data_IF_615569167756
#
_entry.id   IF_615569167756
#
_cell.length_a   1.000
_cell.length_b   1.000
_cell.length_c   1.000
_cell.angle_alpha   90.00
_cell.angle_beta   90.00
_cell.angle_gamma   90.00
#
_symmetry.space_group_name_H-M   'P 1'
#
loop_
_entity.id
_entity.type
_entity.pdbx_description
1 polymer ?
#
# COMPACT_ATOMS: atom_id res chain seq x y z
N UNK A 1 -2.13 9.43 -20.86
CA UNK A 1 -2.41 8.11 -19.74
C UNK A 1 -1.42 7.94 -18.91
N UNK A 2 -1.94 7.80 -18.02
CA UNK A 2 -0.87 6.67 -17.05
C UNK A 2 -0.46 5.39 -16.93
N UNK A 3 1.01 5.61 -17.30
CA UNK A 3 1.18 4.28 -17.91
C UNK A 3 1.98 3.50 -16.02
N UNK A 4 2.40 3.98 -15.39
CA UNK A 4 2.65 3.36 -14.02
C UNK A 4 2.10 3.53 -12.80
N UNK A 5 1.32 2.94 -11.99
CA UNK A 5 0.72 3.58 -11.01
C UNK A 5 1.08 2.64 -9.38
N UNK A 6 1.21 3.00 -8.35
CA UNK A 6 0.92 2.81 -6.68
C UNK A 6 0.42 2.26 -6.06
N UNK A 7 -0.08 1.93 -5.57
CA UNK A 7 -1.02 1.34 -4.97
C UNK A 7 -0.37 0.89 -3.92
N UNK A 8 -0.71 2.11 -2.84
CA UNK A 8 0.30 1.55 -1.39
C UNK A 8 -1.16 0.26 -0.41
N UNK A 9 -0.94 -0.61 -0.62
CA UNK A 9 -2.22 -1.20 0.34
C UNK A 9 -1.32 -2.16 1.70
N UNK A 10 -2.83 -2.12 2.65
CA UNK A 10 -2.90 -2.84 4.28
C UNK A 10 -4.03 -3.63 3.80
N UNK A 11 -4.52 -4.50 4.89
CA UNK A 11 -5.33 -5.47 5.09
C UNK A 11 -6.38 -4.98 5.24
N UNK A 12 -6.68 -3.52 4.62
CA UNK A 12 -7.95 -2.53 4.88
C UNK A 12 -9.00 -2.79 3.72
N UNK A 13 -10.09 -2.89 4.11
CA UNK A 13 -11.22 -2.88 2.53
C UNK A 13 -11.04 -1.47 1.68
N UNK A 14 -10.15 0.04 2.49
CA UNK A 14 -10.13 1.02 1.50
C UNK A 14 -9.04 1.00 0.79
N UNK A 15 -8.06 0.04 1.37
CA UNK A 15 -6.87 -0.27 0.64
C UNK A 15 -7.28 -1.15 -0.66
N UNK A 16 -8.46 -2.31 -0.55
CA UNK A 16 -9.10 -3.20 -1.46
C UNK A 16 -9.67 -1.93 -3.18
N UNK A 17 -10.56 -1.10 -2.22
CA UNK A 17 -11.36 0.11 -3.11
C UNK A 17 -10.31 1.02 -3.87
N UNK A 18 -9.01 1.02 -3.37
CA UNK A 18 -7.68 1.40 -4.03
C UNK A 18 -7.16 1.07 -5.27
N UNK A 19 -7.02 -0.70 -5.31
CA UNK A 19 -7.03 -1.50 -6.01
C UNK A 19 -8.02 -1.60 -7.34
N UNK A 20 -8.97 -1.91 -6.51
CA UNK A 20 -10.34 -1.87 -7.35
C UNK A 20 -10.49 -0.55 -8.38
N UNK A 21 -10.49 0.70 -8.24
CA UNK A 21 -10.29 1.66 -8.90
C UNK A 21 -8.89 1.43 -9.97
N UNK A 22 -7.81 1.49 -9.38
CA UNK A 22 -6.72 1.18 -10.61
C UNK A 22 -6.97 0.36 -11.21
N UNK A 23 -7.62 -0.56 -11.33
CA UNK A 23 -7.43 -1.53 -12.04
C UNK A 23 -8.82 -1.38 -13.06
N UNK A 24 -9.78 -0.79 -12.66
CA UNK A 24 -11.17 -0.14 -13.18
C UNK A 24 -10.54 1.14 -14.59
N UNK A 25 -9.82 1.68 -13.54
CA UNK A 25 -9.80 3.53 -14.40
C UNK A 25 -8.20 2.94 -15.29
N UNK A 26 -7.42 2.25 -14.97
CA UNK A 26 -6.17 2.26 -15.61
C UNK A 26 -5.67 0.53 -15.84
N UNK A 27 -6.63 -0.23 -17.00
CA UNK A 27 -6.31 -1.66 -17.34
C UNK A 27 -5.15 -2.20 -17.68
N UNK A 28 -4.66 -0.80 -18.59
CA UNK A 28 -2.97 -1.09 -19.11
C UNK A 28 -2.26 -0.45 -18.56
N UNK A 29 -2.00 0.22 -17.89
CA UNK A 29 -1.49 0.72 -16.55
C UNK A 29 -0.19 -0.54 -15.76
N UNK A 30 0.82 -0.68 -15.64
CA UNK A 30 1.66 -1.25 -14.54
C UNK A 30 1.49 -1.15 -13.75
N UNK A 31 0.25 -2.02 -12.65
CA UNK A 31 0.00 -1.35 -11.70
C UNK A 31 1.30 -2.24 -10.19
N UNK A 32 1.92 -1.47 -9.61
CA UNK A 32 2.57 -2.05 -8.36
C UNK A 32 1.67 -1.62 -6.99
N UNK A 33 1.47 -2.73 -6.17
CA UNK A 33 1.14 -3.12 -4.82
C UNK A 33 2.42 -2.92 -3.91
N UNK A 34 1.90 -2.01 -3.30
CA UNK A 34 3.20 -1.87 -2.48
C UNK A 34 2.68 -1.96 -0.70
N UNK A 35 3.39 -2.99 0.03
CA UNK A 35 2.95 -3.03 1.34
C UNK A 35 4.07 -2.39 2.29
N UNK A 36 3.93 -1.53 3.56
CA UNK A 36 4.96 -1.21 4.10
C UNK A 36 4.52 -1.67 5.59
N UNK A 37 5.08 -3.04 5.80
CA UNK A 37 5.83 -3.44 7.39
C UNK A 37 6.43 -2.30 8.45
N UNK A 38 5.79 -2.17 9.16
CA UNK A 38 6.05 -1.03 9.95
C UNK A 38 7.83 -1.22 10.65
N UNK A 39 8.31 0.10 11.42
CA UNK A 39 9.10 -0.70 11.74
C UNK A 39 9.26 -1.32 13.09
N UNK A 40 9.99 -1.77 13.52
CA UNK A 40 10.26 -2.10 15.67
C UNK A 40 10.24 -0.90 16.28
N UNK A 41 9.02 -0.84 17.26
CA UNK A 41 8.88 0.16 17.72
C UNK A 41 9.29 -0.12 19.42
N UNK A 42 10.03 0.03 20.00
CA UNK A 42 10.08 -0.56 21.81
C UNK A 42 8.56 -0.31 22.57
N UNK A 43 7.65 0.22 21.83
CA UNK A 43 6.59 0.17 22.42
C UNK A 43 4.88 -0.57 21.87
N UNK A 44 5.62 -1.36 20.34
CA UNK A 44 4.60 -2.27 19.90
C UNK A 44 4.74 -4.00 19.77
N UNK A 45 4.35 -4.71 20.28
CA UNK A 45 4.37 -6.08 20.08
C UNK A 45 4.97 -7.03 18.94
N UNK A 46 4.28 -6.58 18.09
CA UNK A 46 4.35 -7.20 16.65
C UNK A 46 5.55 -6.06 16.02
N UNK A 47 6.35 -5.53 16.14
CA UNK A 47 7.27 -5.01 16.13
C UNK A 47 8.85 -5.24 16.53
N UNK A 48 8.80 -5.77 17.99
CA UNK A 48 9.49 -6.43 18.96
C UNK A 48 9.77 -7.86 18.28
N UNK A 49 8.97 -8.44 17.45
CA UNK A 49 9.37 -10.00 16.94
C UNK A 49 10.12 -9.64 16.02
N UNK A 50 9.60 -8.39 14.92
CA UNK A 50 10.51 -8.22 13.62
C UNK A 50 11.93 -7.96 13.99
N UNK A 51 12.09 -7.12 14.97
CA UNK A 51 13.90 -7.10 15.45
C UNK A 51 14.52 -8.34 15.96
N UNK A 52 14.09 -8.88 16.40
CA UNK A 52 14.29 -10.45 17.41
C UNK A 52 14.71 -11.80 15.73
N UNK A 53 14.27 -11.13 15.19
CA UNK A 53 14.42 -12.01 13.58
C UNK A 53 16.07 -11.96 12.95
N UNK A 54 16.34 -12.96 12.97
CA UNK A 54 18.09 -12.80 12.03
C UNK A 54 17.88 -12.43 11.34
N UNK A 55 16.94 -12.34 9.82
CA UNK A 55 16.36 -12.17 8.62
C UNK A 55 15.58 -11.19 8.57
N UNK A 56 15.53 -9.53 8.83
CA UNK A 56 14.39 -9.11 9.27
C UNK A 56 13.64 -9.01 7.42
N UNK A 57 14.09 -8.99 6.39
CA UNK A 57 13.48 -9.09 5.04
C UNK A 57 12.72 -10.08 4.89
N UNK A 58 13.27 -11.24 5.37
CA UNK A 58 12.32 -12.82 4.84
C UNK A 58 11.19 -12.26 5.74
N UNK A 59 11.56 -11.91 6.82
CA UNK A 59 10.49 -11.42 8.20
C UNK A 59 9.24 -10.25 7.07
N UNK A 60 9.95 -9.72 7.06
CA UNK A 60 8.77 -8.17 6.25
C UNK A 60 8.27 -9.27 4.75
N UNK A 61 8.75 -10.12 4.19
CA UNK A 61 8.13 -10.64 3.22
C UNK A 61 7.05 -11.75 3.90
N UNK A 62 7.06 -12.06 4.33
CA UNK A 62 6.13 -13.17 5.10
C UNK A 62 4.94 -12.66 5.70
N UNK A 63 5.27 -11.32 6.65
CA UNK A 63 4.33 -10.91 7.06
C UNK A 63 3.50 -10.01 5.58
N UNK A 64 4.08 -9.45 4.81
CA UNK A 64 3.32 -8.91 3.11
C UNK A 64 2.34 -9.62 2.71
N UNK A 65 2.76 -11.53 2.76
CA UNK A 65 2.29 -12.34 2.37
C UNK A 65 0.85 -12.37 1.78
N UNK A 66 -0.06 -12.57 3.00
CA UNK A 66 -1.51 -11.92 2.63
C UNK A 66 -1.81 -11.54 2.08
N UNK A 67 -1.57 -9.66 2.05
CA UNK A 67 -1.63 -8.63 1.58
C UNK A 67 -1.46 -9.28 0.06
N UNK A 68 -0.45 -9.34 -0.21
CA UNK A 68 -0.09 -9.46 -1.88
C UNK A 68 -0.84 -10.68 -2.25
N UNK A 69 -1.25 -11.67 -2.04
CA UNK A 69 -2.13 -12.87 -2.27
C UNK A 69 -3.39 -12.64 -2.56
N UNK A 70 -3.91 -11.46 -1.29
CA UNK A 70 -5.20 -10.88 -1.89
C UNK A 70 -5.55 -9.82 -2.99
N UNK A 71 -4.39 -9.44 -2.95
CA UNK A 71 -4.41 -8.08 -4.18
C UNK A 71 -4.01 -9.32 -5.43
N UNK A 72 -3.42 -9.87 -5.45
CA UNK A 72 -2.79 -10.81 -6.78
C UNK A 72 -4.15 -11.64 -7.48
N UNK A 73 -5.08 -12.30 -6.35
CA UNK A 73 -6.14 -13.25 -6.14
C UNK A 73 -7.82 -12.00 -7.27
N UNK A 74 -7.63 -10.76 -6.52
CA UNK A 74 -8.28 -9.49 -6.43
C UNK A 74 -8.30 -9.21 -8.06
N UNK A 75 -6.87 -9.21 -8.30
CA UNK A 75 -6.39 -8.09 -9.42
C UNK A 75 -6.91 -9.21 -10.92
N UNK A 76 -6.50 -10.88 -10.91
CA UNK A 76 -6.83 -11.71 -11.57
C UNK A 76 -8.75 -11.58 -11.83
N UNK A 77 -9.13 -11.22 -11.08
CA UNK A 77 -10.70 -11.11 -11.23
C UNK A 77 -11.14 -9.86 -12.51
N UNK A 78 -10.32 -9.30 -12.54
CA UNK A 78 -9.95 -8.19 -13.78
C UNK A 78 -8.89 -8.44 -14.89
N UNK A 79 -8.69 -9.64 -14.66
CA UNK A 79 -7.48 -10.21 -16.31
C UNK A 79 -6.09 -9.24 -16.19
N UNK A 80 -5.45 -8.69 -15.04
CA UNK A 80 -4.67 -7.96 -14.61
C UNK A 80 -3.81 -8.57 -13.93
N UNK A 81 -2.15 -8.45 -13.85
CA UNK A 81 -1.22 -8.86 -13.29
C UNK A 81 -0.98 -7.67 -12.25
N UNK A 82 -0.62 -7.78 -11.17
CA UNK A 82 0.24 -7.01 -10.18
C UNK A 82 1.73 -6.98 -10.12
N UNK A 83 2.66 -6.26 -9.99
CA UNK A 83 3.70 -6.07 -9.25
C UNK A 83 3.36 -6.16 -7.61
N UNK A 84 4.14 -7.27 -6.46
CA UNK A 84 3.83 -6.76 -5.04
C UNK A 84 5.27 -6.34 -4.97
N UNK A 85 5.41 -5.10 -3.85
CA UNK A 85 6.78 -4.92 -3.20
C UNK A 85 6.39 -4.62 -1.93
N UNK A 86 7.25 -5.27 -0.98
CA UNK A 86 7.29 -4.80 0.05
C UNK A 86 8.28 -3.57 1.00
N UNK A 87 8.41 -2.77 1.92
CA UNK A 87 9.05 -1.90 2.55
C UNK A 87 9.16 -1.81 3.47
N UNK A 88 10.50 -1.36 4.42
CA UNK A 88 10.42 -1.44 6.16
C UNK A 88 10.08 -0.04 6.30
N UNK A 89 9.42 0.28 7.32
CA UNK A 89 9.33 1.59 8.03
C UNK A 89 8.24 2.22 8.07
N UNK A 90 8.04 3.79 8.08
CA UNK A 90 7.22 4.26 7.75
C UNK A 90 6.02 4.20 6.82
N UNK A 91 4.82 4.26 6.69
CA UNK A 91 4.17 4.10 5.49
C UNK A 91 4.05 5.10 4.75
N UNK A 92 3.68 6.07 5.05
CA UNK A 92 3.63 7.40 4.64
C UNK A 92 5.08 7.67 3.92
N UNK A 93 6.15 7.56 4.78
CA UNK A 93 7.44 7.85 4.25
C UNK A 93 8.20 6.79 2.85
N UNK A 94 7.74 5.77 3.29
CA UNK A 94 7.94 4.40 1.85
C UNK A 94 7.02 4.45 0.79
N UNK A 95 5.91 5.23 1.39
CA UNK A 95 5.32 5.67 -0.11
C UNK A 95 5.77 6.58 -1.00
N UNK A 96 5.98 7.60 -0.29
CA UNK A 96 6.69 9.16 -0.90
C UNK A 96 7.80 8.76 -1.75
N UNK A 97 8.51 7.94 -1.27
CA UNK A 97 9.99 8.24 -1.27
C UNK A 97 9.96 7.29 -3.02
N UNK A 98 8.82 6.55 -2.88
CA UNK A 98 8.46 4.80 -3.90
C UNK A 98 7.75 5.86 -5.31
N UNK A 99 6.99 6.59 -4.60
CA UNK A 99 6.33 7.32 -5.56
C UNK A 99 6.74 8.25 -6.81
N UNK A 100 7.77 8.33 -6.65
CA UNK A 100 9.12 9.63 -7.38
C UNK A 100 9.07 8.57 -8.59
N UNK A 101 8.75 7.05 -8.84
CA UNK A 101 8.86 6.17 -10.04
C UNK A 101 7.76 6.08 -10.68
N UNK A 102 6.73 6.46 -10.30
CA UNK A 102 5.55 6.85 -10.64
C UNK A 102 5.06 7.65 -11.60
N UNK A 103 4.07 7.26 -12.42
CA UNK A 103 2.73 8.24 -12.76
C UNK A 103 1.76 8.40 -11.77
N UNK A 104 1.27 8.69 -10.76
CA UNK A 104 0.46 8.31 -9.97
C UNK A 104 0.25 7.32 -8.88
N UNK A 105 -0.35 7.51 -7.67
CA UNK A 105 -0.16 6.87 -6.60
C UNK A 105 -1.85 6.87 -6.43
N UNK A 106 -2.56 5.57 -5.92
CA UNK A 106 -3.66 5.93 -5.68
C UNK A 106 -4.36 4.74 -4.61
N UNK A 107 -4.50 5.68 -3.90
CA UNK A 107 -4.28 5.03 -1.94
C UNK A 107 -5.96 5.34 -1.40
N UNK A 108 -5.96 4.58 -1.00
CA UNK A 108 -7.34 3.96 0.16
C UNK A 108 -7.13 5.67 1.15
N UNK A 109 -8.75 5.60 1.42
CA UNK A 109 -8.84 7.23 1.75
C UNK A 109 -8.48 7.18 3.43
N UNK A 110 -8.34 5.70 3.96
CA UNK A 110 -7.94 5.67 6.02
C UNK A 110 -7.76 3.96 5.70
N UNK A 111 -7.12 3.01 6.96
CA UNK A 111 -6.49 2.13 6.81
C UNK A 111 -7.06 1.60 8.11
N UNK A 112 -7.27 0.36 8.38
CA UNK A 112 -7.68 -0.21 9.94
C UNK A 112 -9.51 -0.35 9.95
N UNK A 113 -9.97 -0.81 11.03
CA UNK A 113 -11.81 -1.33 10.89
C UNK A 113 -12.45 -0.21 11.95
N UNK A 114 -11.40 0.58 12.31
CA UNK A 114 -12.33 1.51 13.36
C UNK A 114 -11.92 2.86 13.32
N UNK A 115 -12.17 3.25 11.95
CA UNK A 115 -11.86 5.28 11.87
C UNK A 115 -13.50 5.12 10.92
N UNK A 116 -14.46 5.94 11.41
CA UNK A 116 -15.58 6.64 10.69
C UNK A 116 -15.49 6.43 9.92
N UNK A 117 -16.53 6.30 8.76
CA UNK A 117 -15.97 6.81 7.20
C UNK A 117 -16.12 8.04 6.95
N UNK A 118 -15.47 9.11 7.66
CA UNK A 118 -15.85 10.50 7.59
C UNK A 118 -14.25 11.03 7.65
N UNK A 119 -13.48 10.73 8.47
CA UNK A 119 -12.08 11.13 8.41
C UNK A 119 -10.97 11.17 7.79
N UNK A 120 -10.38 11.42 6.66
CA UNK A 120 -8.88 11.08 5.99
C UNK A 120 -8.19 10.20 6.73
N UNK A 121 -7.21 9.15 6.69
CA UNK A 121 -6.54 8.46 7.66
C UNK A 121 -5.26 9.51 7.52
N UNK A 122 -4.27 9.21 8.52
CA UNK A 122 -2.75 9.92 8.34
C UNK A 122 -1.75 9.66 7.59
N UNK A 123 -2.04 8.32 6.86
CA UNK A 123 -1.26 8.14 5.31
C UNK A 123 -1.70 8.74 4.13
N UNK A 124 -2.64 8.48 4.54
CA UNK A 124 -3.33 9.41 3.15
C UNK A 124 -3.32 10.78 2.88
N UNK A 125 -3.52 11.71 4.05
CA UNK A 125 -3.25 13.20 4.25
C UNK A 125 -1.74 13.08 4.09
N UNK A 126 -0.94 12.27 4.57
CA UNK A 126 0.48 13.04 4.31
C UNK A 126 0.76 12.70 2.73
N UNK A 127 0.34 11.36 2.11
CA UNK A 127 0.52 11.06 0.66
C UNK A 127 0.25 12.00 -0.43
N UNK A 128 -1.00 12.25 0.17
CA UNK A 128 -1.49 13.56 -0.75
C UNK A 128 -0.88 14.93 -0.59
N UNK A 129 -0.74 15.28 0.67
CA UNK A 129 -0.12 16.93 0.57
C UNK A 129 1.50 17.23 0.03
N UNK A 130 2.10 15.45 0.51
CA UNK A 130 3.70 15.81 -0.01
C UNK A 130 3.87 14.87 -1.30
N UNK A 131 3.21 14.13 -1.93
CA UNK A 131 3.40 13.34 -2.88
C UNK A 131 4.09 14.54 -4.43
N UNK A 132 5.30 13.77 -5.12
CA UNK A 132 5.58 14.34 -5.78
C UNK A 132 4.93 14.16 -7.33
N UNK A 133 4.01 12.95 -7.34
CA UNK A 133 2.88 13.17 -8.29
C UNK A 133 1.09 13.21 -7.98
N UNK A 134 1.14 12.76 -8.86
CA UNK A 134 -0.91 12.99 -8.66
C UNK A 134 -1.38 11.83 -7.44
N UNK A 135 -2.10 12.68 -6.62
CA UNK A 135 -3.05 11.99 -5.82
C UNK A 135 -4.17 10.88 -6.03
N UNK A 136 -4.68 10.40 -6.35
CA UNK A 136 -5.81 9.45 -6.17
C UNK A 136 -6.08 8.69 -4.53
N UNK A 137 -7.22 9.30 -3.99
CA UNK A 137 -7.72 9.30 -2.69
C UNK A 137 -8.79 8.15 -3.08
N UNK A 138 -9.33 6.63 -3.16
CA UNK A 138 -10.45 6.30 -3.57
C UNK A 138 -10.93 6.20 -1.97
N UNK A 139 -12.63 5.81 -2.04
CA UNK A 139 -13.28 5.42 -0.76
C UNK A 139 -14.46 4.96 -1.45
#
# INVERSE_FOLDING_TARGET
MLSRVLVPMDDSEMAHRALEYALENHPNAEITVLHVVGEPSAMGGKATALALEDDIEAAAQERAQEVFDDARDFAAEYDVEVTTEVQLGHPARAILNKASDFDAVVIGSHGGSMIDRLVIGNVAQKVFRNSPVPVIVAR
#
